data_IF_489525294761
#
_entry.id   IF_489525294761
#
_cell.length_a   1.000
_cell.length_b   1.000
_cell.length_c   1.000
_cell.angle_alpha   90.00
_cell.angle_beta   90.00
_cell.angle_gamma   90.00
#
_symmetry.space_group_name_H-M   'P 1'
#
loop_
_entity.id
_entity.type
_entity.pdbx_description
1 polymer ?
#
# COMPACT_ATOMS: atom_id res chain seq x y z
N UNK A 1 10.43 -25.10 31.02
CA UNK A 1 9.00 -24.83 30.68
C UNK A 1 9.09 -22.94 30.26
N UNK A 2 8.72 -23.12 28.98
CA UNK A 2 9.06 -22.33 27.87
C UNK A 2 7.61 -20.89 28.17
N UNK A 3 8.54 -19.35 27.89
CA UNK A 3 7.64 -18.24 28.36
C UNK A 3 7.07 -18.33 27.33
N UNK A 4 5.48 -17.43 27.62
CA UNK A 4 4.60 -17.35 26.99
C UNK A 4 4.70 -15.90 26.25
N UNK A 5 5.07 -16.07 25.10
CA UNK A 5 4.34 -15.11 23.81
C UNK A 5 5.21 -13.60 23.90
N UNK A 6 5.83 -14.04 23.54
CA UNK A 6 6.76 -12.72 22.69
C UNK A 6 5.56 -12.34 21.18
N UNK A 7 4.52 -11.36 21.48
CA UNK A 7 4.06 -10.84 20.27
C UNK A 7 5.43 -9.89 19.86
N UNK A 8 5.18 -10.11 18.09
CA UNK A 8 5.97 -9.31 17.50
C UNK A 8 6.05 -8.16 17.95
N UNK A 9 7.13 -7.25 18.04
CA UNK A 9 7.76 -5.97 18.73
C UNK A 9 6.70 -5.27 17.02
N UNK A 10 5.75 -4.48 17.44
CA UNK A 10 5.15 -3.24 15.94
C UNK A 10 5.61 -2.89 15.63
N UNK A 11 6.80 -3.30 14.90
CA UNK A 11 7.69 -2.48 14.89
C UNK A 11 6.72 -0.89 13.83
N UNK A 12 7.09 0.09 14.78
CA UNK A 12 6.46 1.97 14.34
C UNK A 12 6.15 1.80 12.61
N UNK A 13 4.63 1.76 12.40
CA UNK A 13 4.76 1.98 11.09
C UNK A 13 5.34 2.87 10.12
N UNK A 14 6.03 1.79 8.87
CA UNK A 14 6.94 3.27 8.34
C UNK A 14 6.11 4.10 7.31
N UNK A 15 6.44 5.40 7.36
CA UNK A 15 6.32 6.27 6.44
C UNK A 15 6.32 6.10 4.96
N UNK A 16 4.77 6.62 4.38
CA UNK A 16 5.24 6.43 2.75
C UNK A 16 4.27 7.38 2.37
N UNK A 17 4.85 7.67 0.87
CA UNK A 17 6.26 7.48 0.48
C UNK A 17 7.44 8.07 0.89
N UNK A 18 8.91 7.41 0.36
CA UNK A 18 10.31 8.24 0.76
C UNK A 18 10.79 8.26 0.05
N UNK A 19 11.51 8.96 -0.02
CA UNK A 19 12.63 9.71 -0.51
C UNK A 19 13.61 8.23 -1.35
N UNK A 20 14.16 7.99 -2.41
CA UNK A 20 15.29 7.45 -3.12
C UNK A 20 16.62 7.93 -3.19
N UNK A 21 17.51 7.46 -2.21
CA UNK A 21 18.83 7.66 -2.04
C UNK A 21 19.73 7.24 -3.23
N UNK A 22 19.13 6.17 -4.41
CA UNK A 22 19.39 6.02 -5.69
C UNK A 22 18.37 5.57 -6.93
N UNK A 23 18.78 6.41 -7.90
CA UNK A 23 17.41 6.07 -8.70
C UNK A 23 16.80 4.50 -9.38
N UNK A 24 17.66 4.00 -8.91
CA UNK A 24 17.38 2.61 -9.75
C UNK A 24 16.76 1.68 -8.53
N UNK A 25 17.07 2.21 -7.06
CA UNK A 25 16.59 1.20 -5.76
C UNK A 25 15.58 2.12 -5.65
N UNK A 26 14.51 0.89 -4.60
CA UNK A 26 13.68 1.48 -3.86
C UNK A 26 14.33 2.41 -2.86
N UNK A 27 13.43 2.94 -1.92
CA UNK A 27 14.16 3.72 -0.60
C UNK A 27 14.54 2.77 0.25
N UNK A 28 15.72 2.53 0.76
CA UNK A 28 16.18 1.88 1.45
C UNK A 28 15.11 1.71 3.01
N UNK A 29 14.51 2.68 3.45
CA UNK A 29 13.35 2.35 4.68
C UNK A 29 12.23 1.29 4.41
N UNK A 30 12.12 0.46 3.37
CA UNK A 30 11.34 -0.27 2.96
C UNK A 30 12.50 -1.77 2.76
N UNK A 31 13.59 -1.71 3.24
CA UNK A 31 14.53 -3.34 3.16
C UNK A 31 13.32 -4.05 4.18
N UNK A 32 13.38 -3.53 5.78
CA UNK A 32 12.65 -4.16 6.58
C UNK A 32 11.26 -5.21 5.99
N UNK A 33 10.61 -4.49 5.34
CA UNK A 33 9.12 -4.28 4.82
C UNK A 33 8.94 -5.35 3.26
N UNK A 34 10.31 -5.32 2.90
CA UNK A 34 10.34 -6.38 1.92
C UNK A 34 10.68 -8.07 2.06
N UNK A 35 11.83 -7.81 3.36
CA UNK A 35 12.57 -9.25 3.65
C UNK A 35 11.73 -10.01 4.57
N UNK A 36 10.81 -9.19 5.52
CA UNK A 36 10.47 -10.11 6.40
C UNK A 36 9.23 -10.65 6.15
N UNK A 37 8.34 -9.08 5.65
CA UNK A 37 6.78 -9.48 5.61
C UNK A 37 6.08 -8.75 4.02
N UNK A 38 5.39 -9.74 3.58
CA UNK A 38 4.85 -9.65 2.40
C UNK A 38 3.48 -8.41 2.28
N UNK A 39 3.28 -8.24 3.75
CA UNK A 39 2.17 -7.14 3.81
C UNK A 39 2.32 -6.55 5.44
N UNK A 40 2.60 -5.22 4.91
CA UNK A 40 2.26 -4.34 6.53
C UNK A 40 1.40 -3.36 6.32
N UNK A 41 1.50 -2.88 7.63
CA UNK A 41 1.40 -1.04 7.68
C UNK A 41 1.87 -0.49 7.65
N UNK A 42 1.50 0.59 7.16
CA UNK A 42 2.16 1.88 6.62
C UNK A 42 1.81 3.17 6.64
N UNK A 43 2.20 4.20 6.91
CA UNK A 43 1.68 5.62 7.18
C UNK A 43 1.91 6.43 6.08
N UNK A 44 0.55 6.93 5.56
CA UNK A 44 0.30 8.13 4.61
C UNK A 44 1.00 9.62 4.62
N UNK A 45 1.13 10.07 3.63
CA UNK A 45 1.28 11.23 3.81
C UNK A 45 0.53 12.70 4.87
N UNK A 46 -0.97 11.80 5.02
CA UNK A 46 -1.58 12.46 5.73
C UNK A 46 -1.99 11.89 7.07
N UNK A 47 -1.60 11.16 7.39
CA UNK A 47 -1.62 10.46 9.21
C UNK A 47 -2.13 8.84 8.77
N UNK A 48 -3.09 8.97 7.61
CA UNK A 48 -3.54 7.84 7.27
C UNK A 48 -3.11 6.14 7.47
N UNK A 49 -3.58 5.44 7.88
CA UNK A 49 -2.74 4.02 7.97
C UNK A 49 -3.21 4.01 6.72
N UNK A 50 -2.07 3.08 6.07
CA UNK A 50 -2.52 1.79 4.76
C UNK A 50 -2.44 0.67 4.64
N UNK A 51 -2.47 -0.32 3.84
CA UNK A 51 -1.69 -1.81 3.88
C UNK A 51 -0.58 -1.61 2.61
N UNK A 52 0.74 -1.75 2.45
CA UNK A 52 1.56 -1.96 1.89
C UNK A 52 1.91 -3.35 1.91
N UNK A 53 1.79 -3.85 0.10
CA UNK A 53 2.36 -5.15 -0.36
C UNK A 53 3.41 -5.15 -0.57
N UNK A 54 4.48 -6.09 -0.41
CA UNK A 54 5.73 -6.50 -1.24
C UNK A 54 6.11 -7.49 -1.38
N UNK A 55 5.20 -8.53 -1.12
CA UNK A 55 5.69 -9.61 -1.57
C UNK A 55 4.79 -10.06 -2.57
N UNK A 56 5.53 -10.81 -4.08
CA UNK A 56 5.12 -10.65 -5.39
C UNK A 56 3.89 -11.22 -5.48
N UNK A 57 3.87 -13.00 -5.05
CA UNK A 57 2.64 -13.64 -5.14
C UNK A 57 1.60 -13.48 -4.35
N UNK A 58 1.64 -12.74 -3.61
CA UNK A 58 0.73 -11.93 -2.62
C UNK A 58 -0.21 -10.72 -3.50
N UNK A 59 1.10 -9.95 -4.07
CA UNK A 59 0.71 -8.54 -5.22
C UNK A 59 0.02 -9.64 -6.08
N UNK A 60 0.26 -9.94 -6.70
CA UNK A 60 -0.43 -10.87 -7.62
C UNK A 60 -1.75 -11.47 -7.81
N UNK A 61 -1.87 -11.82 -6.45
CA UNK A 61 -3.51 -12.62 -5.99
C UNK A 61 -3.82 -11.28 -5.71
N UNK A 62 -3.62 -10.30 -4.60
CA UNK A 62 -4.58 -9.43 -4.68
C UNK A 62 -4.79 -8.07 -5.55
N UNK A 63 -4.00 -8.38 -6.69
CA UNK A 63 -4.56 -7.52 -7.96
C UNK A 63 -5.67 -8.12 -8.64
N UNK A 64 -5.63 -9.34 -8.72
CA UNK A 64 -6.56 -10.20 -9.50
C UNK A 64 -8.17 -10.28 -8.82
N UNK A 65 -7.81 -9.83 -7.59
CA UNK A 65 -9.50 -10.12 -6.44
C UNK A 65 -10.10 -9.16 -6.88
N UNK A 66 -11.26 -9.37 -7.48
CA UNK A 66 -12.61 -8.71 -7.65
C UNK A 66 -13.07 -7.60 -6.60
N UNK A 67 -12.72 -8.58 -5.12
CA UNK A 67 -13.01 -7.88 -4.53
C UNK A 67 -12.38 -6.23 -4.06
N UNK A 68 -11.05 -6.40 -4.35
CA UNK A 68 -10.55 -4.92 -4.19
C UNK A 68 -11.12 -3.89 -5.30
N UNK A 69 -11.27 -2.76 -4.72
CA UNK A 69 -11.78 -1.82 -5.94
C UNK A 69 -10.89 -0.99 -6.46
N UNK A 70 -10.03 -0.54 -7.70
CA UNK A 70 -9.61 0.66 -8.16
C UNK A 70 -10.25 1.96 -8.03
N UNK A 71 -11.61 1.94 -7.73
CA UNK A 71 -12.10 3.42 -7.75
C UNK A 71 -11.78 4.51 -6.67
N UNK A 72 -10.98 5.59 -7.09
CA UNK A 72 -10.34 6.28 -6.56
C UNK A 72 -11.43 7.11 -5.60
N UNK A 73 -12.39 7.02 -5.63
CA UNK A 73 -13.32 8.42 -4.93
C UNK A 73 -13.63 7.52 -3.63
N UNK A 74 -13.68 6.10 -3.64
CA UNK A 74 -13.50 5.44 -2.04
C UNK A 74 -13.37 5.83 -1.15
N UNK A 75 -14.04 5.28 0.17
CA UNK A 75 -13.60 6.31 1.32
C UNK A 75 -12.54 5.39 2.02
N UNK A 76 -11.28 5.48 2.34
CA UNK A 76 -10.13 4.99 2.48
C UNK A 76 -9.47 4.63 1.35
N UNK A 77 -9.19 5.26 0.22
CA UNK A 77 -8.40 5.23 -0.67
C UNK A 77 -6.87 5.04 -0.53
N UNK A 78 -5.90 4.62 -0.62
CA UNK A 78 -4.69 5.05 -0.03
C UNK A 78 -3.91 6.45 -0.65
N UNK A 79 -4.59 7.11 -1.01
CA UNK A 79 -3.30 8.16 -2.02
C UNK A 79 -2.41 8.56 -1.14
N UNK A 80 -1.53 8.53 -2.44
CA UNK A 80 -0.28 9.12 -2.02
C UNK A 80 0.58 10.47 -1.39
N UNK A 81 -0.21 11.25 -2.43
CA UNK A 81 0.27 12.33 -2.51
C UNK A 81 -0.69 13.67 -2.77
N UNK A 82 -0.32 14.87 -1.78
CA UNK A 82 -1.81 15.82 -2.04
C UNK A 82 -2.34 15.70 -2.85
N UNK A 83 -1.00 15.58 -4.71
CA UNK A 83 -1.93 16.22 -6.11
C UNK A 83 -2.47 15.09 -6.62
N UNK A 84 -2.03 13.74 -6.05
CA UNK A 84 -3.38 12.86 -6.55
C UNK A 84 -4.43 13.26 -5.61
N UNK A 85 -4.76 13.82 -4.02
CA UNK A 85 -6.25 13.84 -3.65
C UNK A 85 -7.12 14.63 -3.94
N UNK A 86 -6.05 15.62 -4.78
CA UNK A 86 -6.74 16.92 -5.64
C UNK A 86 -7.27 16.94 -6.71
N UNK A 87 -6.92 15.29 -7.40
CA UNK A 87 -7.14 14.98 -8.41
C UNK A 87 -8.16 13.61 -8.64
N UNK A 88 -8.60 13.52 -7.52
CA UNK A 88 -9.32 11.78 -7.29
C UNK A 88 -10.33 12.01 -7.94
N UNK A 89 -11.50 12.69 -8.65
CA UNK A 89 -12.60 12.56 -9.05
C UNK A 89 -12.19 12.86 -10.58
N UNK A 90 -11.01 12.74 -11.05
CA UNK A 90 -10.64 12.80 -12.31
C UNK A 90 -10.93 11.34 -13.12
N UNK A 91 -11.63 11.48 -13.78
CA UNK A 91 -12.11 10.26 -14.82
C UNK A 91 -10.90 9.92 -15.78
N UNK A 92 -10.33 8.79 -15.39
CA UNK A 92 -9.21 8.33 -16.35
C UNK A 92 -9.60 7.04 -17.32
N UNK A 93 -10.04 7.02 -18.28
CA UNK A 93 -10.84 6.13 -19.55
C UNK A 93 -11.53 4.28 -18.54
N UNK A 94 -10.72 3.51 -18.58
CA UNK A 94 -10.83 2.30 -17.51
C UNK A 94 -10.30 2.29 -16.28
N UNK A 95 -8.92 3.16 -16.09
CA UNK A 95 -8.05 3.50 -15.12
C UNK A 95 -8.97 3.66 -14.02
N UNK A 96 -9.87 2.99 -12.48
CA UNK A 96 -9.89 3.65 -11.29
C UNK A 96 -11.72 3.40 -11.54
N UNK A 97 -12.33 2.39 -12.38
CA UNK A 97 -13.69 1.65 -12.66
C UNK A 97 -13.00 0.70 -11.86
N UNK A 98 -14.42 -0.06 -11.47
CA UNK A 98 -14.49 -1.43 -11.35
C UNK A 98 -15.35 -1.93 -12.33
N UNK A 99 -15.26 -3.78 -12.17
CA UNK A 99 -16.47 -4.19 -12.84
C UNK A 99 -17.84 -3.95 -12.61
N UNK A 100 -18.75 -4.35 -13.32
CA UNK A 100 -18.76 -4.62 -15.06
C UNK A 100 -18.29 -3.08 -15.92
N UNK A 101 -17.82 -2.08 -15.29
CA UNK A 101 -17.49 -1.14 -16.18
C UNK A 101 -16.00 -1.10 -16.80
N UNK A 102 -15.03 -1.90 -16.33
CA UNK A 102 -13.60 -2.12 -16.47
C UNK A 102 -13.40 -3.64 -17.23
N UNK A 103 -14.35 -4.14 -17.97
CA UNK A 103 -14.13 -6.04 -18.46
C UNK A 103 -14.42 -5.50 -19.92
#
# INVERSE_FOLDING_TARGET
MPDPTTAPHASEPVAFPQDRSCPYHPPTGYDPLRTDRPLSRVTLYDGRPAWLVTGHALARALLADPRLSSDRTRDGFPTTTPRFAAARDRRLALLGVDDPEHR
#
